data_IF_607495555444
#
_entry.id   IF_607495555444
#
_cell.length_a   1.000
_cell.length_b   1.000
_cell.length_c   1.000
_cell.angle_alpha   90.00
_cell.angle_beta   90.00
_cell.angle_gamma   90.00
#
_symmetry.space_group_name_H-M   'P 1'
#
loop_
_entity.id
_entity.type
_entity.pdbx_description
1 polymer ?
#
# COMPACT_ATOMS: atom_id res chain seq x y z
N UNK A 1 -28.98 -4.13 -3.83
CA UNK A 1 -29.13 -3.24 -2.52
C UNK A 1 -28.68 -4.85 -0.81
N UNK A 2 -28.14 -4.26 -0.45
CA UNK A 2 -27.62 -5.45 0.93
C UNK A 2 -29.10 -5.68 1.70
N UNK A 3 -28.98 -7.06 1.93
CA UNK A 3 -30.34 -7.55 3.07
C UNK A 3 -30.30 -7.94 4.20
N UNK A 4 -28.74 -7.72 4.90
CA UNK A 4 -28.55 -7.97 5.75
C UNK A 4 -27.46 -6.97 6.57
N UNK A 5 -26.49 -6.89 5.70
CA UNK A 5 -24.99 -5.88 6.23
C UNK A 5 -24.27 -5.68 5.47
N UNK A 6 -23.29 -4.77 5.18
CA UNK A 6 -22.40 -4.14 4.70
C UNK A 6 -21.05 -4.01 5.25
N UNK A 7 -20.04 -4.63 4.58
CA UNK A 7 -18.46 -4.64 5.19
C UNK A 7 -17.94 -3.84 4.21
N UNK A 8 -16.99 -2.69 5.09
CA UNK A 8 -16.24 -1.72 4.71
C UNK A 8 -14.77 -2.48 4.50
N UNK A 9 -14.12 -2.45 3.14
CA UNK A 9 -12.77 -3.32 2.88
C UNK A 9 -12.41 -2.30 1.88
N UNK A 10 -12.11 -0.46 2.08
CA UNK A 10 -11.25 -0.17 1.05
C UNK A 10 -10.09 0.14 1.37
N UNK A 11 -9.31 -0.67 2.14
CA UNK A 11 -8.06 0.16 2.93
C UNK A 11 -8.13 1.48 3.93
N UNK A 12 -6.68 1.38 4.45
CA UNK A 12 -6.96 2.58 5.58
C UNK A 12 -6.69 4.26 4.66
N UNK A 13 -7.21 4.46 3.67
CA UNK A 13 -6.85 5.34 2.74
C UNK A 13 -8.61 5.69 2.51
N UNK A 14 -9.03 4.90 1.70
CA UNK A 14 -10.41 5.06 1.14
C UNK A 14 -11.88 4.56 1.91
N UNK A 15 -11.68 3.62 2.96
CA UNK A 15 -12.09 3.55 4.05
C UNK A 15 -13.33 4.51 4.90
N UNK A 16 -12.36 5.74 5.30
CA UNK A 16 -12.41 7.02 5.95
C UNK A 16 -13.11 7.87 5.05
N UNK A 17 -12.66 7.85 3.91
CA UNK A 17 -13.46 8.71 2.89
C UNK A 17 -14.48 8.59 2.49
N UNK A 18 -15.23 7.03 2.32
CA UNK A 18 -16.15 6.18 2.07
C UNK A 18 -17.74 6.56 3.07
N UNK A 19 -16.85 6.38 4.55
CA UNK A 19 -17.46 6.83 5.55
C UNK A 19 -18.17 8.25 5.91
N UNK A 20 -16.80 9.19 5.30
CA UNK A 20 -17.52 10.54 5.48
C UNK A 20 -18.07 10.82 4.34
N UNK A 21 -18.49 10.43 3.21
CA UNK A 21 -19.24 10.39 2.13
C UNK A 21 -20.22 10.00 2.01
N UNK A 22 -20.94 9.42 3.61
CA UNK A 22 -21.79 8.83 3.78
C UNK A 22 -22.38 9.35 5.52
N UNK A 23 -21.91 10.14 5.43
CA UNK A 23 -22.25 11.19 6.79
C UNK A 23 -21.65 10.54 7.82
N UNK A 24 -21.06 9.64 7.71
CA UNK A 24 -20.08 9.06 9.13
C UNK A 24 -18.70 9.69 9.27
N UNK A 25 -18.35 10.84 10.48
CA UNK A 25 -16.75 11.32 10.66
C UNK A 25 -17.21 12.37 11.70
N UNK A 26 -16.30 13.34 11.30
CA UNK A 26 -16.03 14.44 11.80
C UNK A 26 -17.27 15.59 11.74
N UNK A 27 -17.64 15.77 12.91
CA UNK A 27 -18.75 16.68 12.41
C UNK A 27 -18.59 18.11 11.37
N UNK A 28 -17.74 18.78 12.07
CA UNK A 28 -17.50 19.90 11.53
C UNK A 28 -16.70 19.82 10.12
N UNK A 29 -15.93 18.57 9.63
CA UNK A 29 -15.44 18.19 8.39
C UNK A 29 -16.77 18.15 7.48
N UNK A 30 -17.58 17.89 8.24
CA UNK A 30 -18.93 16.95 7.30
C UNK A 30 -19.23 18.24 6.60
N UNK A 31 -20.06 19.07 7.87
CA UNK A 31 -20.98 20.21 7.65
C UNK A 31 -20.25 21.23 6.56
N UNK A 32 -18.73 21.15 7.05
CA UNK A 32 -17.55 22.40 6.21
C UNK A 32 -18.03 21.81 4.59
N UNK A 33 -18.40 20.40 3.97
CA UNK A 33 -18.77 19.89 2.81
C UNK A 33 -19.93 19.75 2.34
N UNK A 34 -21.04 20.48 3.31
CA UNK A 34 -22.29 20.27 3.20
C UNK A 34 -23.06 18.75 3.21
N UNK A 35 -22.62 17.93 3.70
CA UNK A 35 -22.93 16.53 3.97
C UNK A 35 -23.56 16.56 5.28
N UNK A 36 -24.76 15.84 4.81
CA UNK A 36 -25.77 15.52 6.48
C UNK A 36 -25.15 15.13 7.43
N UNK A 37 -24.62 14.78 8.55
CA UNK A 37 -24.14 14.30 9.36
C UNK A 37 -24.76 13.38 10.43
N UNK A 38 -24.75 12.02 9.99
CA UNK A 38 -25.39 10.62 10.62
C UNK A 38 -24.81 10.47 11.68
N UNK A 39 -23.47 10.17 11.65
CA UNK A 39 -22.98 10.02 12.89
C UNK A 39 -21.56 10.86 13.11
N UNK A 40 -21.62 11.63 14.10
CA UNK A 40 -20.47 12.23 14.64
C UNK A 40 -19.36 11.22 15.37
N UNK A 41 -18.46 11.06 14.34
CA UNK A 41 -17.43 10.25 14.81
C UNK A 41 -15.87 10.51 14.63
N UNK A 42 -15.42 11.77 14.98
CA UNK A 42 -14.17 12.48 15.03
C UNK A 42 -12.98 11.11 14.92
N UNK A 43 -12.96 10.13 15.02
CA UNK A 43 -11.94 9.37 15.17
C UNK A 43 -11.80 8.88 13.53
N UNK A 44 -12.89 9.23 12.42
CA UNK A 44 -12.92 8.15 11.02
C UNK A 44 -11.98 9.43 10.50
N UNK A 45 -10.69 8.74 9.34
CA UNK A 45 -9.94 9.80 8.90
C UNK A 45 -8.64 9.80 9.75
N UNK A 46 -8.59 10.04 10.73
CA UNK A 46 -7.26 10.26 12.10
C UNK A 46 -6.54 8.63 12.22
N UNK A 47 -5.50 8.98 12.79
CA UNK A 47 -4.68 8.05 13.32
C UNK A 47 -4.10 7.44 11.94
N UNK A 48 -3.61 7.85 10.59
CA UNK A 48 -3.14 7.22 9.98
C UNK A 48 -1.67 6.89 10.65
N UNK A 49 -1.31 5.28 10.71
CA UNK A 49 0.54 5.40 10.46
C UNK A 49 0.46 4.60 9.34
N UNK A 50 2.10 4.83 9.35
CA UNK A 50 3.06 4.20 8.44
C UNK A 50 4.33 3.84 8.32
N UNK A 51 4.77 2.89 7.68
CA UNK A 51 5.93 3.14 8.25
C UNK A 51 7.22 3.66 7.19
N UNK A 52 7.36 4.73 7.37
CA UNK A 52 8.36 5.45 6.67
C UNK A 52 9.64 4.67 5.99
N UNK A 53 10.03 4.63 4.98
CA UNK A 53 11.44 4.01 4.56
C UNK A 53 12.51 4.95 3.99
N UNK A 54 13.48 4.38 3.88
CA UNK A 54 14.70 5.23 3.01
C UNK A 54 15.11 4.09 2.29
N UNK A 55 15.70 5.19 0.97
CA UNK A 55 16.54 3.83 0.17
C UNK A 55 17.68 4.18 0.28
N UNK A 56 18.73 3.02 0.30
CA UNK A 56 20.24 2.97 0.46
C UNK A 56 20.59 2.90 -1.19
N UNK A 57 21.36 3.39 -1.48
CA UNK A 57 22.08 3.21 -3.08
C UNK A 57 23.55 2.69 -2.79
N UNK A 58 24.02 1.18 -3.13
CA UNK A 58 25.48 1.35 -3.52
C UNK A 58 26.50 0.65 -4.72
N UNK A 59 26.99 0.98 -4.95
CA UNK A 59 27.66 0.46 -6.14
C UNK A 59 28.53 -0.97 -5.83
N UNK A 60 27.99 -1.73 -6.59
CA UNK A 60 28.18 -3.18 -6.57
C UNK A 60 29.52 -3.28 -7.40
N UNK A 61 30.49 -4.24 -7.09
CA UNK A 61 32.19 -4.51 -7.92
C UNK A 61 31.62 -5.39 -9.01
N UNK A 62 31.12 -6.53 -8.76
CA UNK A 62 30.61 -7.66 -9.00
C UNK A 62 29.62 -7.52 -9.71
N UNK A 63 29.11 -6.20 -10.80
CA UNK A 63 27.80 -5.87 -10.96
C UNK A 63 26.91 -6.18 -10.28
N UNK A 64 25.47 -5.28 -10.69
CA UNK A 64 24.14 -5.69 -9.78
C UNK A 64 23.21 -6.08 -10.91
N UNK A 65 22.10 -6.83 -10.63
CA UNK A 65 20.89 -7.30 -11.71
C UNK A 65 20.19 -5.97 -12.04
N UNK A 66 20.83 -5.47 -12.70
CA UNK A 66 20.20 -3.85 -13.26
C UNK A 66 18.72 -3.55 -13.52
N UNK A 67 17.47 -3.20 -13.42
CA UNK A 67 16.38 -3.25 -13.99
C UNK A 67 16.30 -3.44 -15.60
N UNK A 68 17.18 -3.37 -16.34
CA UNK A 68 17.14 -3.72 -17.94
C UNK A 68 17.61 -5.10 -18.21
N UNK A 69 18.60 -5.62 -17.08
CA UNK A 69 19.21 -6.94 -17.52
C UNK A 69 18.01 -8.00 -16.85
N UNK A 70 16.91 -7.64 -15.65
CA UNK A 70 15.82 -8.70 -14.77
C UNK A 70 14.93 -8.58 -16.15
N UNK A 71 14.61 -7.62 -17.10
CA UNK A 71 13.61 -7.60 -18.13
C UNK A 71 14.46 -8.37 -19.76
N UNK A 72 15.43 -8.55 -19.28
CA UNK A 72 15.86 -9.10 -20.98
C UNK A 72 15.06 -10.25 -21.27
N UNK A 73 15.47 -10.74 -22.78
CA UNK A 73 14.10 -11.36 -23.29
C UNK A 73 14.90 -12.83 -23.19
N UNK A 74 15.82 -13.22 -22.81
CA UNK A 74 16.11 -14.58 -21.81
C UNK A 74 15.57 -14.64 -20.56
N UNK A 75 15.21 -13.60 -19.96
CA UNK A 75 14.97 -13.37 -18.72
C UNK A 75 13.11 -13.90 -18.48
N UNK A 76 12.43 -13.23 -19.72
CA UNK A 76 11.39 -13.45 -20.44
C UNK A 76 11.02 -14.80 -20.57
N UNK A 77 11.99 -14.99 -21.49
CA UNK A 77 12.38 -16.97 -22.03
C UNK A 77 12.06 -18.27 -20.69
N UNK A 78 13.36 -17.53 -19.50
CA UNK A 78 13.12 -18.57 -18.55
C UNK A 78 12.26 -18.38 -17.64
N UNK A 79 11.56 -17.60 -17.86
CA UNK A 79 10.20 -17.03 -16.35
C UNK A 79 8.85 -18.31 -17.61
N UNK A 80 8.85 -17.46 -19.11
CA UNK A 80 7.60 -18.33 -19.69
C UNK A 80 7.54 -19.70 -19.56
N UNK A 81 9.21 -20.24 -19.91
CA UNK A 81 8.79 -21.83 -20.57
C UNK A 81 9.71 -22.79 -19.31
N UNK A 82 10.07 -21.77 -18.06
CA UNK A 82 10.42 -22.29 -16.60
C UNK A 82 9.82 -22.13 -15.41
N UNK A 83 8.87 -21.11 -15.77
CA UNK A 83 8.69 -20.78 -14.45
C UNK A 83 9.84 -20.18 -13.36
N UNK A 84 11.46 -19.80 -13.84
CA UNK A 84 12.12 -19.43 -12.88
C UNK A 84 12.55 -18.23 -13.45
N UNK A 85 13.87 -17.61 -12.91
CA UNK A 85 14.43 -16.54 -13.48
C UNK A 85 14.01 -15.48 -12.40
N UNK A 86 14.60 -14.01 -12.41
CA UNK A 86 14.63 -12.62 -11.79
C UNK A 86 13.51 -12.09 -11.87
N UNK A 87 12.04 -12.58 -12.68
CA UNK A 87 11.11 -11.81 -12.82
C UNK A 87 10.25 -12.81 -11.82
N UNK A 88 10.92 -14.25 -10.88
CA UNK A 88 9.98 -14.49 -9.95
C UNK A 88 10.38 -13.95 -8.76
N UNK A 89 11.23 -13.31 -8.37
CA UNK A 89 11.99 -12.74 -7.31
C UNK A 89 11.42 -11.38 -6.85
N UNK A 90 11.50 -10.85 -6.09
CA UNK A 90 10.70 -9.43 -5.35
C UNK A 90 12.15 -8.70 -5.32
N UNK A 91 13.32 -9.21 -5.35
CA UNK A 91 14.61 -8.15 -5.12
C UNK A 91 14.64 -8.12 -3.63
N UNK A 92 14.16 -8.44 -2.62
CA UNK A 92 14.35 -8.06 -1.46
C UNK A 92 14.92 -9.79 -0.64
N UNK A 93 15.97 -10.03 -0.37
CA UNK A 93 16.75 -11.26 -0.05
C UNK A 93 17.27 -11.33 1.33
N UNK A 94 17.27 -10.34 1.58
CA UNK A 94 17.11 -10.17 3.38
C UNK A 94 16.34 -9.18 4.11
N UNK A 95 16.57 -9.42 5.27
CA UNK A 95 15.93 -7.73 6.18
C UNK A 95 16.34 -8.13 7.56
N UNK A 96 16.38 -6.99 7.96
CA UNK A 96 16.96 -7.09 9.30
C UNK A 96 16.63 -6.07 10.52
N UNK A 97 15.89 -6.60 11.72
CA UNK A 97 15.50 -5.33 13.17
C UNK A 97 16.79 -5.00 13.88
N UNK A 98 17.15 -3.56 13.68
CA UNK A 98 17.94 -2.97 14.88
C UNK A 98 16.84 -2.69 15.88
N UNK A 99 17.70 -2.75 17.20
CA UNK A 99 17.08 -2.34 18.02
C UNK A 99 18.06 -1.15 18.16
N UNK A 100 17.54 0.16 18.71
CA UNK A 100 18.77 1.19 19.00
C UNK A 100 18.56 1.66 20.26
N UNK A 101 17.63 1.73 21.65
CA UNK A 101 17.89 1.38 22.53
C UNK A 101 16.86 0.20 23.19
#
# INVERSE_FOLDING_TARGET
KARKEVILSASAVHTPKILMLSGIGPKEHLEEHGIEVKVDLPGVGSNLQDHTFLHLYFNAKNGSITQGEALSVRSLLNYYLRKRGTLTRTGLEGTASVRTR
#
